data_IF_373272245926
#
_entry.id   IF_373272245926
#
_cell.length_a   1.000
_cell.length_b   1.000
_cell.length_c   1.000
_cell.angle_alpha   90.00
_cell.angle_beta   90.00
_cell.angle_gamma   90.00
#
_symmetry.space_group_name_H-M   'P 1'
#
loop_
_entity.id
_entity.type
_entity.pdbx_description
1 polymer ?
#
# COMPACT_ATOMS: atom_id res chain seq x y z
N UNK A 1 -21.45 -4.76 -8.37
CA UNK A 1 -21.69 -3.99 -7.25
C UNK A 1 -21.72 -5.06 -6.58
N UNK A 2 -21.39 -4.45 -5.01
CA UNK A 2 -21.87 -5.61 -3.68
C UNK A 2 -22.72 -5.32 -3.10
N UNK A 3 -23.59 -6.42 -2.43
CA UNK A 3 -24.54 -6.35 -1.81
C UNK A 3 -24.96 -5.17 -0.74
N UNK A 4 -23.81 -4.91 -0.05
CA UNK A 4 -23.86 -3.55 0.54
C UNK A 4 -24.05 -2.25 -0.29
N UNK A 5 -23.55 -1.97 -1.26
CA UNK A 5 -23.86 -0.73 -2.33
C UNK A 5 -25.69 -1.16 -2.08
N UNK A 6 -25.79 -2.08 -2.77
CA UNK A 6 -27.80 -2.42 -3.02
C UNK A 6 -28.61 -2.07 -2.10
N UNK A 7 -27.46 -2.29 -0.87
CA UNK A 7 -28.57 -2.08 0.65
C UNK A 7 -28.77 -0.54 1.18
N UNK A 8 -27.44 0.21 1.15
CA UNK A 8 -27.43 1.26 0.72
C UNK A 8 -27.89 2.37 0.17
N UNK A 9 -27.83 2.08 -1.09
CA UNK A 9 -28.75 2.86 -2.20
C UNK A 9 -30.67 2.39 -2.09
N UNK A 10 -30.80 0.92 -1.46
CA UNK A 10 -32.31 0.72 -0.74
C UNK A 10 -32.56 1.90 0.40
N UNK A 11 -31.96 1.71 1.48
CA UNK A 11 -31.94 2.22 2.60
C UNK A 11 -32.12 3.84 2.08
N UNK A 12 -31.16 4.76 1.07
CA UNK A 12 -31.56 6.17 0.69
C UNK A 12 -32.54 6.60 -0.21
N UNK A 13 -32.95 5.63 -0.79
CA UNK A 13 -34.08 6.00 -1.88
C UNK A 13 -35.28 5.51 -1.03
N UNK A 14 -35.23 4.79 0.08
CA UNK A 14 -36.54 5.13 1.25
C UNK A 14 -36.63 5.85 2.42
N UNK A 15 -35.45 6.64 2.40
CA UNK A 15 -35.21 7.83 3.13
C UNK A 15 -35.36 9.07 2.55
N UNK A 16 -35.28 8.64 1.70
CA UNK A 16 -35.74 10.24 0.31
C UNK A 16 -37.01 10.32 -0.27
N UNK A 17 -37.58 8.47 -0.19
CA UNK A 17 -39.59 8.68 -0.62
C UNK A 17 -39.80 9.29 1.06
N UNK A 18 -39.27 8.63 2.27
CA UNK A 18 -40.04 9.11 4.06
C UNK A 18 -39.78 10.74 4.17
N UNK A 19 -39.10 10.92 3.80
CA UNK A 19 -38.43 12.46 4.12
C UNK A 19 -38.59 13.85 2.92
N UNK A 20 -38.56 13.17 1.54
CA UNK A 20 -38.77 14.10 0.78
C UNK A 20 -39.63 15.17 0.89
N UNK A 21 -40.38 14.75 1.56
CA UNK A 21 -42.27 15.60 1.59
C UNK A 21 -41.43 16.70 2.39
N UNK A 22 -40.60 16.28 3.85
CA UNK A 22 -40.36 17.02 5.08
C UNK A 22 -38.82 17.81 5.01
N UNK A 23 -38.05 17.46 3.99
CA UNK A 23 -36.78 17.91 4.08
C UNK A 23 -36.81 19.12 3.15
N UNK A 24 -37.56 19.14 2.87
CA UNK A 24 -37.73 20.40 1.98
C UNK A 24 -38.73 21.48 2.56
N UNK A 25 -39.22 21.15 3.74
CA UNK A 25 -39.89 22.33 4.28
C UNK A 25 -39.18 22.71 5.41
N UNK A 26 -38.69 22.35 5.98
CA UNK A 26 -37.55 21.90 7.03
C UNK A 26 -36.50 22.93 7.05
N UNK A 27 -35.46 22.78 5.72
CA UNK A 27 -34.19 23.45 5.25
C UNK A 27 -34.46 25.09 4.83
N UNK A 28 -36.30 25.02 4.13
CA UNK A 28 -36.43 26.41 3.64
C UNK A 28 -36.40 27.42 5.23
N UNK A 29 -36.28 26.95 6.16
CA UNK A 29 -37.15 27.31 7.44
C UNK A 29 -35.47 27.42 8.44
N UNK A 30 -34.11 27.38 8.46
CA UNK A 30 -33.49 27.16 9.10
C UNK A 30 -31.90 27.47 8.69
N UNK A 31 -31.77 28.03 7.30
CA UNK A 31 -30.43 28.57 6.72
C UNK A 31 -31.12 29.77 5.83
N UNK A 32 -30.83 31.22 6.09
CA UNK A 32 -30.65 32.20 5.57
C UNK A 32 -32.17 33.66 5.71
N UNK A 33 -32.21 34.74 6.05
CA UNK A 33 -33.09 35.53 6.27
C UNK A 33 -33.21 35.91 4.59
N UNK A 34 -34.55 36.13 4.26
CA UNK A 34 -35.16 35.87 2.55
C UNK A 34 -34.51 37.07 2.03
N UNK A 35 -33.55 38.60 2.76
CA UNK A 35 -33.61 39.82 1.95
C UNK A 35 -32.38 39.85 1.26
N UNK A 36 -31.50 39.01 0.99
CA UNK A 36 -30.12 38.93 0.30
C UNK A 36 -30.04 38.44 -0.82
N UNK A 37 -31.10 37.72 -1.37
CA UNK A 37 -31.23 36.93 -3.02
C UNK A 37 -31.87 37.86 -4.10
N UNK A 38 -32.20 38.95 -3.42
CA UNK A 38 -32.69 39.55 -5.21
C UNK A 38 -31.72 40.69 -5.33
N UNK A 39 -30.77 40.80 -4.56
CA UNK A 39 -29.44 41.50 -5.28
C UNK A 39 -29.01 40.87 -6.24
N UNK A 40 -28.94 39.96 -6.73
CA UNK A 40 -28.16 39.13 -7.78
C UNK A 40 -28.65 38.73 -8.98
N UNK A 41 -29.66 39.00 -8.96
CA UNK A 41 -30.90 39.40 -10.65
C UNK A 41 -31.02 37.75 -11.03
N UNK A 42 -30.99 36.91 -10.32
CA UNK A 42 -31.42 35.09 -10.48
C UNK A 42 -33.19 35.32 -10.77
N UNK A 43 -33.86 34.93 -11.75
CA UNK A 43 -35.31 34.62 -11.53
C UNK A 43 -35.31 33.64 -10.99
N UNK A 44 -36.47 33.64 -9.61
CA UNK A 44 -36.93 32.89 -8.71
C UNK A 44 -37.94 32.36 -9.57
N UNK A 45 -38.03 31.22 -10.58
CA UNK A 45 -39.01 30.37 -11.34
C UNK A 45 -38.71 29.46 -11.97
N UNK A 46 -37.43 28.83 -11.62
CA UNK A 46 -37.12 27.57 -11.97
C UNK A 46 -36.83 26.42 -10.88
N UNK A 47 -37.84 25.43 -10.46
CA UNK A 47 -37.18 24.20 -9.90
C UNK A 47 -36.53 24.00 -8.64
N UNK A 48 -37.22 24.11 -7.54
CA UNK A 48 -37.01 24.10 -6.71
C UNK A 48 -35.75 22.24 -6.71
N UNK A 49 -36.30 21.61 -7.77
CA UNK A 49 -35.78 20.17 -7.68
C UNK A 49 -34.13 20.13 -8.27
N UNK A 50 -33.58 21.27 -8.44
CA UNK A 50 -32.59 21.40 -9.14
C UNK A 50 -31.75 21.87 -7.69
N UNK A 51 -31.79 22.66 -7.27
CA UNK A 51 -31.05 22.69 -5.96
C UNK A 51 -30.69 21.98 -4.97
N UNK A 52 -32.16 21.04 -4.53
CA UNK A 52 -31.58 19.85 -3.61
C UNK A 52 -31.01 19.00 -4.67
N UNK A 53 -30.94 18.84 -5.75
CA UNK A 53 -30.19 17.48 -6.62
C UNK A 53 -28.43 18.37 -6.16
N UNK A 54 -28.28 19.38 -6.42
CA UNK A 54 -27.18 20.03 -6.12
C UNK A 54 -26.42 19.84 -4.62
N UNK A 55 -27.13 20.21 -3.78
CA UNK A 55 -27.23 20.11 -2.41
C UNK A 55 -26.59 18.50 -2.06
N UNK A 56 -27.53 17.80 -2.97
CA UNK A 56 -27.05 16.07 -2.15
C UNK A 56 -25.98 15.90 -2.79
N UNK A 57 -25.29 16.64 -3.92
CA UNK A 57 -24.44 15.85 -4.44
C UNK A 57 -23.38 16.68 -3.48
N UNK A 58 -23.44 17.58 -3.24
CA UNK A 58 -22.22 18.47 -2.57
C UNK A 58 -22.28 17.56 -1.02
N UNK A 59 -23.05 17.32 -0.40
CA UNK A 59 -22.67 16.26 0.83
C UNK A 59 -22.73 15.05 0.61
N UNK A 60 -23.05 14.39 -0.17
CA UNK A 60 -22.03 13.09 -0.71
C UNK A 60 -20.41 12.92 -1.27
N UNK A 61 -20.53 14.01 -1.97
CA UNK A 61 -19.08 14.68 -2.16
C UNK A 61 -17.83 14.81 -0.74
N UNK A 62 -18.09 15.29 -0.05
CA UNK A 62 -17.74 15.82 1.19
C UNK A 62 -18.13 14.85 2.28
N UNK A 63 -18.83 13.92 2.47
CA UNK A 63 -19.14 12.25 2.74
C UNK A 63 -18.15 11.80 2.42
N UNK A 64 -17.54 11.25 1.15
CA UNK A 64 -16.91 10.51 0.36
C UNK A 64 -15.31 11.20 0.81
N UNK A 65 -15.05 12.38 0.47
CA UNK A 65 -13.72 13.20 1.33
C UNK A 65 -13.42 12.76 2.66
N UNK A 66 -14.54 13.03 3.71
CA UNK A 66 -14.06 12.79 5.02
C UNK A 66 -13.30 11.33 4.95
N UNK A 67 -14.49 10.23 4.35
CA UNK A 67 -13.54 8.54 4.35
C UNK A 67 -12.54 8.80 4.07
N UNK A 68 -12.17 9.34 2.90
CA UNK A 68 -10.87 9.11 2.54
C UNK A 68 -10.02 9.68 3.33
N UNK A 69 -10.20 10.74 3.52
CA UNK A 69 -8.80 11.64 4.70
C UNK A 69 -8.50 10.38 6.27
N UNK A 70 -9.87 10.28 6.18
CA UNK A 70 -9.58 9.40 7.57
C UNK A 70 -8.94 8.11 7.58
N UNK A 71 -9.48 7.48 6.29
CA UNK A 71 -8.82 5.77 5.61
C UNK A 71 -7.02 5.80 5.20
N UNK A 72 -6.87 7.12 4.64
CA UNK A 72 -5.39 7.59 4.26
C UNK A 72 -4.30 7.69 6.05
N UNK A 73 -5.59 8.57 6.86
CA UNK A 73 -4.88 8.83 8.14
C UNK A 73 -4.00 7.85 8.79
N UNK A 74 -5.76 6.79 9.23
CA UNK A 74 -5.29 5.53 9.62
C UNK A 74 -4.36 4.72 9.12
N UNK A 75 -4.57 4.46 8.08
CA UNK A 75 -3.19 3.61 7.27
C UNK A 75 -1.88 4.50 7.85
N UNK A 76 -1.59 5.50 7.46
CA UNK A 76 -0.29 6.24 7.60
C UNK A 76 0.03 5.83 9.43
N UNK A 77 -0.86 6.14 10.19
CA UNK A 77 -0.59 6.29 11.76
C UNK A 77 -0.09 4.72 11.82
N UNK A 78 -1.05 3.66 11.71
CA UNK A 78 -0.62 2.47 11.70
C UNK A 78 0.28 1.66 11.51
N UNK A 79 0.96 2.32 10.15
CA UNK A 79 2.04 1.54 9.56
C UNK A 79 3.73 2.12 10.55
N UNK A 80 3.07 3.57 10.56
CA UNK A 80 4.50 4.47 11.50
C UNK A 80 4.52 3.48 12.85
N UNK A 81 3.37 3.09 13.48
CA UNK A 81 3.46 2.54 14.70
C UNK A 81 3.53 1.27 14.57
N UNK A 82 4.12 0.78 13.71
CA UNK A 82 5.06 -0.44 13.21
C UNK A 82 6.31 -0.41 12.67
N UNK A 83 6.57 1.13 12.91
CA UNK A 83 7.66 1.26 12.39
C UNK A 83 8.62 1.71 10.94
N UNK A 84 7.46 1.83 9.75
CA UNK A 84 7.08 2.06 8.69
C UNK A 84 7.57 3.34 8.83
N UNK A 85 8.61 4.33 7.67
CA UNK A 85 9.26 5.85 7.64
C UNK A 85 9.86 5.80 8.84
N UNK A 86 10.49 4.86 9.54
CA UNK A 86 10.94 5.16 10.20
C UNK A 86 12.12 6.79 10.10
N UNK A 87 12.39 6.61 8.95
CA UNK A 87 13.58 8.16 8.71
C UNK A 87 12.89 8.93 8.58
N UNK A 88 11.69 9.03 8.13
CA UNK A 88 10.56 10.35 7.89
C UNK A 88 9.97 10.37 9.72
N UNK A 89 10.57 10.26 10.03
CA UNK A 89 9.72 9.99 11.81
C UNK A 89 9.74 11.89 12.22
N UNK A 90 10.07 12.94 11.90
CA UNK A 90 9.83 13.86 11.39
C UNK A 90 8.93 14.60 11.11
N UNK A 91 8.43 14.04 9.69
CA UNK A 91 7.56 14.32 8.55
C UNK A 91 5.92 14.36 9.37
N UNK A 92 5.39 15.11 9.26
CA UNK A 92 3.82 15.07 9.41
C UNK A 92 3.15 14.04 8.58
N UNK A 93 2.36 13.26 9.16
CA UNK A 93 1.24 12.38 8.07
C UNK A 93 0.77 13.08 7.14
N UNK A 94 0.31 14.38 7.09
CA UNK A 94 0.08 14.97 5.64
C UNK A 94 0.55 14.85 5.00
N UNK A 95 2.04 15.09 5.45
CA UNK A 95 3.20 15.73 4.91
C UNK A 95 3.99 14.24 3.88
N UNK A 96 3.78 13.46 4.87
CA UNK A 96 4.43 12.08 3.93
C UNK A 96 3.16 11.68 3.28
N UNK A 97 2.13 11.65 3.09
CA UNK A 97 0.96 11.05 2.58
C UNK A 97 1.29 11.95 0.78
N UNK A 98 1.23 13.46 1.04
CA UNK A 98 1.57 14.27 -0.05
C UNK A 98 3.15 13.47 -0.63
N UNK A 99 4.16 13.26 -0.21
CA UNK A 99 5.50 12.94 -0.47
C UNK A 99 5.09 11.14 -1.11
N UNK A 100 4.84 10.05 -0.58
CA UNK A 100 4.60 8.98 -1.33
C UNK A 100 3.61 9.19 -2.77
N UNK A 101 2.38 10.28 -2.79
CA UNK A 101 1.10 10.68 -3.35
C UNK A 101 1.98 11.09 -4.73
N UNK A 102 3.02 11.98 -4.63
CA UNK A 102 4.16 12.60 -5.33
C UNK A 102 4.35 11.40 -6.32
N UNK A 103 5.45 10.73 -6.06
CA UNK A 103 6.09 9.44 -5.97
C UNK A 103 5.12 8.40 -7.38
N UNK A 104 4.25 8.26 -6.43
CA UNK A 104 3.60 7.33 -6.71
C UNK A 104 2.67 8.26 -8.56
N UNK A 105 2.60 9.23 -8.55
CA UNK A 105 2.33 10.04 -9.52
C UNK A 105 3.27 10.09 -10.29
N UNK A 106 4.69 10.12 -10.12
CA UNK A 106 5.55 10.45 -11.24
C UNK A 106 5.70 9.18 -11.85
N UNK A 107 5.62 7.95 -10.64
CA UNK A 107 6.12 6.42 -11.51
C UNK A 107 4.44 5.66 -12.17
N UNK A 108 3.18 6.24 -11.38
CA UNK A 108 2.43 5.82 -12.01
C UNK A 108 1.44 6.57 -13.14
N UNK A 109 2.05 7.55 -13.03
CA UNK A 109 1.30 8.56 -13.93
C UNK A 109 -0.32 9.18 -13.40
N UNK A 110 -0.57 8.75 -12.10
CA UNK A 110 -1.95 8.71 -11.41
C UNK A 110 -1.85 9.43 -9.58
N UNK A 111 -2.76 9.84 -9.47
CA UNK A 111 -2.47 9.68 -7.84
C UNK A 111 -3.03 8.50 -7.05
N UNK A 112 -2.48 8.40 -5.72
CA UNK A 112 -3.32 7.11 -5.18
C UNK A 112 -4.21 7.14 -4.56
N UNK A 113 -4.74 6.15 -5.13
CA UNK A 113 -6.44 6.21 -4.88
C UNK A 113 -6.72 5.33 -3.49
N UNK A 114 -7.00 6.27 -3.01
CA UNK A 114 -7.48 5.34 -1.03
C UNK A 114 -8.64 4.39 -1.23
N UNK A 115 -9.60 4.41 -2.12
CA UNK A 115 -10.20 2.95 -2.81
C UNK A 115 -9.82 1.99 -3.05
N UNK A 116 -8.69 2.15 -3.47
CA UNK A 116 -8.21 0.86 -4.04
C UNK A 116 -7.77 -0.53 -3.08
N UNK A 117 -7.79 -1.67 -3.33
CA UNK A 117 -8.05 -2.27 -2.76
C UNK A 117 -6.51 -2.99 -2.13
N UNK A 118 -5.70 -2.75 -3.20
CA UNK A 118 -4.18 -2.66 -2.51
C UNK A 118 -3.28 -1.17 -2.20
N UNK A 119 -4.58 -0.10 -1.84
CA UNK A 119 -3.23 0.76 -1.37
C UNK A 119 -3.22 0.75 -0.14
N UNK A 120 -2.96 -0.23 0.65
CA UNK A 120 -2.09 -0.19 2.08
C UNK A 120 -0.69 -1.05 1.49
N UNK A 121 -0.79 -1.38 0.26
CA UNK A 121 0.64 -2.23 -0.23
C UNK A 121 1.34 -0.76 -0.81
N UNK A 122 0.81 -0.40 -1.82
CA UNK A 122 1.22 1.18 -3.05
C UNK A 122 1.55 1.86 -1.54
N UNK A 123 0.78 2.07 -0.31
CA UNK A 123 1.37 3.43 0.46
C UNK A 123 2.65 2.67 0.88
N UNK A 124 2.62 1.54 1.73
CA UNK A 124 4.24 1.16 2.23
C UNK A 124 5.21 0.60 1.26
N UNK A 125 5.12 0.73 -0.27
CA UNK A 125 6.18 0.42 -1.23
C UNK A 125 7.02 1.36 -1.62
N UNK A 126 6.47 2.30 -1.26
CA UNK A 126 7.16 3.59 -0.50
C UNK A 126 8.26 3.68 0.15
N UNK A 127 8.58 3.15 1.40
CA UNK A 127 9.17 2.95 2.48
C UNK A 127 10.55 1.99 1.73
N UNK A 128 11.47 2.42 1.14
CA UNK A 128 12.21 1.25 0.41
C UNK A 128 13.43 1.18 1.47
N UNK A 129 13.21 1.43 2.78
CA UNK A 129 13.82 1.20 4.27
C UNK A 129 13.54 -0.26 4.67
N UNK A 130 12.09 -0.71 4.16
CA UNK A 130 11.40 -1.82 4.67
C UNK A 130 10.52 -2.65 3.81
N UNK A 131 10.54 -2.18 2.33
CA UNK A 131 10.00 -3.04 1.43
C UNK A 131 10.58 -2.88 -0.08
N UNK A 132 11.11 -4.26 -0.33
CA UNK A 132 11.53 -4.50 -1.47
C UNK A 132 9.87 -4.92 -2.39
N UNK A 133 9.87 -4.33 -3.54
CA UNK A 133 8.73 -4.85 -4.57
C UNK A 133 9.41 -4.30 -5.83
N UNK A 134 9.63 -5.79 -6.88
CA UNK A 134 9.99 -4.73 -7.62
C UNK A 134 9.59 -6.61 -8.56
N UNK A 135 9.46 -6.59 -9.82
CA UNK A 135 9.72 -7.60 -10.98
C UNK A 135 10.73 -8.95 -10.53
N UNK A 136 10.40 -10.20 -10.55
CA UNK A 136 11.20 -11.36 -10.57
C UNK A 136 11.90 -11.52 -11.81
N UNK A 137 11.36 -10.79 -13.09
CA UNK A 137 12.39 -11.22 -14.17
C UNK A 137 13.57 -10.32 -13.90
N UNK A 138 14.82 -10.63 -14.17
CA UNK A 138 16.30 -9.70 -13.46
C UNK A 138 17.13 -10.35 -14.25
N UNK A 139 17.10 -10.60 -15.99
CA UNK A 139 17.81 -11.39 -16.67
C UNK A 139 18.44 -12.34 -16.25
N UNK A 140 17.85 -13.22 -15.44
CA UNK A 140 18.77 -13.97 -14.23
C UNK A 140 19.68 -15.25 -15.34
N UNK A 141 21.16 -14.92 -15.24
CA UNK A 141 22.19 -15.18 -16.12
C UNK A 141 23.59 -15.26 -15.67
N UNK A 142 24.55 -16.32 -16.16
CA UNK A 142 25.66 -16.24 -16.08
C UNK A 142 26.41 -14.62 -16.07
N UNK A 143 27.36 -13.95 -15.25
CA UNK A 143 28.09 -12.86 -15.16
C UNK A 143 27.01 -11.94 -15.16
N UNK A 144 25.88 -11.59 -15.42
CA UNK A 144 24.90 -10.61 -14.82
C UNK A 144 24.79 -10.27 -13.15
N UNK A 145 25.22 -11.41 -12.00
CA UNK A 145 25.33 -10.97 -11.24
C UNK A 145 24.23 -10.98 -10.36
N UNK A 146 22.96 -11.44 -11.28
CA UNK A 146 21.19 -10.79 -10.34
C UNK A 146 21.15 -11.45 -8.72
N UNK A 147 21.58 -12.53 -8.47
CA UNK A 147 21.50 -12.85 -7.35
C UNK A 147 22.25 -11.98 -6.15
N UNK A 148 23.62 -11.52 -6.95
CA UNK A 148 24.36 -10.33 -5.72
C UNK A 148 23.72 -9.53 -5.74
N UNK A 149 23.24 -8.79 -6.68
CA UNK A 149 22.51 -7.39 -6.68
C UNK A 149 21.39 -7.98 -6.23
N UNK A 150 20.13 -9.20 -6.10
CA UNK A 150 19.11 -8.94 -5.23
C UNK A 150 19.82 -9.01 -3.65
N UNK A 151 20.77 -9.89 -3.55
CA UNK A 151 21.49 -9.75 -2.00
C UNK A 151 21.50 -8.69 -1.58
N UNK A 152 22.31 -7.94 -2.42
CA UNK A 152 22.75 -6.42 -1.83
C UNK A 152 20.94 -5.79 -1.32
N UNK A 153 20.36 -5.27 -2.26
CA UNK A 153 18.99 -5.34 -2.48
C UNK A 153 18.02 -5.41 -1.19
N UNK A 154 17.98 -6.62 -0.86
CA UNK A 154 17.47 -7.50 0.45
C UNK A 154 18.08 -6.95 1.57
N UNK A 155 19.17 -7.17 1.60
CA UNK A 155 20.03 -6.30 2.74
C UNK A 155 19.77 -5.41 3.23
N UNK A 156 19.66 -4.11 2.22
CA UNK A 156 18.85 -2.78 2.57
C UNK A 156 17.47 -2.55 3.29
N UNK A 157 16.75 -3.56 2.85
CA UNK A 157 15.54 -3.76 3.63
C UNK A 157 15.64 -4.31 4.77
N UNK A 158 16.85 -5.24 4.98
CA UNK A 158 16.62 -5.97 6.44
C UNK A 158 17.05 -5.50 7.58
N UNK A 159 17.03 -3.84 8.01
CA UNK A 159 16.68 -3.38 9.07
C UNK A 159 18.76 -3.69 10.41
N UNK A 160 19.30 -4.19 9.43
CA UNK A 160 20.61 -4.76 9.71
C UNK A 160 20.40 -6.42 10.14
N UNK A 161 19.22 -7.04 10.15
CA UNK A 161 19.28 -8.42 10.09
C UNK A 161 19.77 -9.43 9.66
N UNK A 162 20.38 -8.56 8.26
CA UNK A 162 21.30 -9.74 7.60
C UNK A 162 22.04 -8.19 6.85
N UNK A 163 23.29 -8.25 6.52
CA UNK A 163 24.17 -7.34 6.37
C UNK A 163 25.18 -8.25 6.41
N UNK A 164 25.40 -9.04 4.67
CA UNK A 164 26.34 -10.12 4.37
C UNK A 164 26.96 -9.30 3.74
N UNK A 165 28.80 -9.83 3.37
CA UNK A 165 29.77 -9.25 3.05
C UNK A 165 30.61 -10.31 1.67
N UNK A 166 31.03 -9.61 1.14
CA UNK A 166 32.07 -10.81 0.03
C UNK A 166 31.23 -11.63 -0.91
N UNK A 167 30.03 -11.06 -1.15
CA UNK A 167 29.04 -12.09 -1.78
C UNK A 167 29.50 -11.77 -3.64
N UNK A 168 29.47 -13.24 -3.55
CA UNK A 168 29.55 -13.86 -5.05
C UNK A 168 28.55 -14.59 -5.69
N UNK A 169 28.63 -14.53 -6.75
CA UNK A 169 27.89 -15.81 -7.40
C UNK A 169 28.74 -16.60 -8.62
N UNK A 170 28.64 -17.78 -8.68
CA UNK A 170 29.26 -18.60 -9.12
C UNK A 170 28.57 -19.49 -9.93
N UNK A 171 28.71 -19.39 -11.64
CA UNK A 171 27.87 -20.56 -12.28
C UNK A 171 28.70 -21.59 -12.49
N UNK A 172 28.11 -23.00 -12.54
CA UNK A 172 29.18 -24.03 -13.70
C UNK A 172 28.74 -24.73 -15.32
N UNK A 173 27.22 -23.91 -15.12
CA UNK A 173 27.11 -23.25 -16.89
C UNK A 173 26.24 -22.72 -17.04
N UNK A 174 25.52 -22.10 -18.36
CA UNK A 174 24.49 -21.39 -18.60
C UNK A 174 23.23 -21.54 -17.96
N UNK A 175 22.87 -22.62 -17.65
CA UNK A 175 21.59 -22.87 -17.20
C UNK A 175 21.95 -23.22 -15.22
N UNK A 176 22.74 -23.31 -14.70
CA UNK A 176 23.41 -23.83 -13.45
C UNK A 176 24.13 -24.88 -13.45
N UNK A 177 24.24 -25.50 -12.26
CA UNK A 177 23.81 -24.63 -11.08
C UNK A 177 24.61 -23.24 -10.22
N UNK A 178 23.64 -22.58 -9.96
CA UNK A 178 24.29 -21.49 -9.70
C UNK A 178 24.54 -21.41 -7.86
N UNK A 179 25.72 -20.80 -7.29
CA UNK A 179 26.55 -20.80 -6.05
C UNK A 179 26.22 -18.89 -5.94
N UNK A 180 25.27 -19.24 -5.14
CA UNK A 180 25.88 -17.80 -4.28
C UNK A 180 26.21 -18.21 -2.82
N UNK A 181 27.30 -17.42 -2.40
CA UNK A 181 28.48 -17.54 -1.41
C UNK A 181 28.34 -15.87 -0.85
N UNK A 182 28.12 -15.83 0.78
CA UNK A 182 28.95 -14.92 1.46
C UNK A 182 29.06 -14.87 2.70
N UNK A 183 29.47 -13.68 3.58
CA UNK A 183 30.05 -14.08 4.75
C UNK A 183 29.20 -13.41 5.29
N UNK A 184 28.18 -13.98 6.57
CA UNK A 184 26.96 -13.27 7.94
C UNK A 184 27.99 -13.47 9.25
N UNK A 185 27.88 -12.32 9.49
CA UNK A 185 28.56 -12.61 11.14
C UNK A 185 29.86 -12.86 11.11
N UNK A 186 30.99 -12.87 10.68
CA UNK A 186 32.41 -13.54 10.03
C UNK A 186 31.82 -15.44 9.80
N UNK A 187 30.80 -15.30 9.22
CA UNK A 187 30.91 -17.10 9.08
C UNK A 187 30.15 -17.51 7.59
N UNK A 188 31.38 -17.94 6.32
CA UNK A 188 30.54 -18.46 5.19
C UNK A 188 29.87 -18.95 5.27
N UNK A 189 28.81 -18.65 4.05
CA UNK A 189 27.39 -19.63 3.50
C UNK A 189 27.66 -19.38 1.87
N UNK A 190 26.86 -20.04 1.58
CA UNK A 190 26.84 -20.99 0.42
C UNK A 190 25.26 -21.37 0.17
N UNK A 191 24.19 -20.64 -0.42
CA UNK A 191 23.09 -21.37 -0.95
C UNK A 191 23.24 -21.19 -2.16
N UNK A 192 22.38 -22.43 -2.95
CA UNK A 192 22.04 -23.14 -4.16
C UNK A 192 20.78 -22.43 -4.92
N UNK A 193 20.59 -21.47 -5.08
CA UNK A 193 19.15 -20.41 -6.08
C UNK A 193 18.89 -21.80 -7.12
N UNK A 194 17.29 -22.42 -7.64
CA UNK A 194 16.83 -22.70 -8.42
C UNK A 194 17.46 -21.81 -9.95
N UNK A 195 17.92 -22.35 -10.57
CA UNK A 195 17.71 -21.71 -12.28
C UNK A 195 16.21 -21.75 -12.28
N UNK A 196 15.52 -20.68 -12.91
CA UNK A 196 14.47 -20.45 -12.97
C UNK A 196 14.41 -19.60 -14.29
N UNK A 197 14.70 -19.76 -15.41
CA UNK A 197 14.84 -18.88 -16.68
C UNK A 197 15.12 -17.77 -16.18
N UNK A 198 14.93 -16.71 -16.65
CA UNK A 198 15.26 -15.44 -16.91
C UNK A 198 14.73 -14.72 -14.85
N UNK A 199 14.52 -15.46 -14.22
CA UNK A 199 13.68 -15.07 -13.15
C UNK A 199 14.46 -15.09 -11.80
N UNK A 200 14.33 -14.47 -10.98
CA UNK A 200 15.04 -14.76 -9.48
C UNK A 200 14.19 -15.52 -8.77
N UNK A 201 15.54 -16.71 -8.39
CA UNK A 201 14.46 -17.52 -7.16
C UNK A 201 14.34 -16.96 -5.99
N UNK A 202 13.07 -16.51 -5.39
CA UNK A 202 12.93 -15.68 -4.28
C UNK A 202 12.84 -16.87 -3.30
N UNK A 203 13.02 -18.08 -3.34
CA UNK A 203 12.51 -19.26 -1.61
C UNK A 203 13.84 -19.58 -1.82
N UNK A 204 15.13 -19.01 -2.02
CA UNK A 204 16.65 -18.70 -1.01
C UNK A 204 16.02 -17.85 0.04
N UNK A 205 15.11 -16.85 0.19
CA UNK A 205 14.88 -16.43 1.76
C UNK A 205 14.53 -17.69 2.78
N UNK A 206 14.26 -18.61 2.55
CA UNK A 206 14.17 -19.70 3.34
C UNK A 206 15.42 -20.21 3.99
N UNK A 207 16.21 -20.36 3.36
CA UNK A 207 17.74 -20.40 4.13
C UNK A 207 18.27 -19.00 4.68
N UNK A 208 18.16 -17.90 4.51
CA UNK A 208 18.44 -16.61 4.70
C UNK A 208 17.60 -16.46 5.89
N UNK A 209 16.48 -16.93 6.38
CA UNK A 209 15.75 -16.86 7.28
C UNK A 209 16.17 -17.49 8.38
N UNK A 210 16.67 -18.82 7.92
CA UNK A 210 17.31 -20.02 9.35
C UNK A 210 18.62 -19.24 9.83
N UNK A 211 19.40 -18.03 9.23
CA UNK A 211 20.67 -17.37 9.21
C UNK A 211 19.81 -16.22 10.14
N UNK A 212 19.15 -15.82 10.28
CA UNK A 212 18.75 -14.52 11.00
C UNK A 212 18.11 -14.48 11.22
N UNK A 213 17.56 -15.82 12.14
CA UNK A 213 16.05 -16.47 13.30
C UNK A 213 16.62 -15.45 14.31
N UNK A 214 18.00 -15.44 15.01
CA UNK A 214 18.16 -15.04 16.32
C UNK A 214 18.06 -13.52 16.59
N UNK A 215 17.90 -12.92 15.19
CA UNK A 215 17.44 -10.96 15.31
C UNK A 215 16.01 -11.01 15.56
N UNK A 216 15.93 -11.63 15.44
CA UNK A 216 13.82 -11.56 15.67
C UNK A 216 12.98 -11.02 14.47
N UNK A 217 13.90 -10.55 13.67
CA UNK A 217 13.64 -10.56 12.28
C UNK A 217 13.13 -11.59 11.57
N UNK A 218 12.51 -11.73 10.08
CA UNK A 218 12.53 -12.44 8.67
C UNK A 218 11.97 -11.90 7.68
N UNK A 219 12.38 -12.04 6.93
CA UNK A 219 11.91 -12.01 5.49
C UNK A 219 10.13 -12.44 4.99
N UNK A 220 9.87 -12.30 4.97
CA UNK A 220 8.10 -12.30 4.16
C UNK A 220 7.88 -11.99 3.00
N UNK A 221 7.08 -12.74 2.32
CA UNK A 221 6.41 -12.40 0.89
C UNK A 221 5.49 -12.27 1.24
N UNK A 222 4.36 -11.22 0.87
CA UNK A 222 3.24 -11.03 0.84
C UNK A 222 2.29 -12.30 -0.69
N UNK A 223 1.43 -12.24 -0.44
CA UNK A 223 0.84 -13.35 -1.17
C UNK A 223 1.06 -12.91 -2.96
N UNK A 224 1.79 -13.61 -3.85
CA UNK A 224 2.04 -13.42 -4.74
C UNK A 224 0.44 -12.73 -5.29
N UNK A 225 0.14 -11.92 -6.04
CA UNK A 225 -0.71 -11.35 -7.65
C UNK A 225 -0.45 -11.31 -8.62
N UNK A 226 0.49 -10.65 -9.09
CA UNK A 226 1.29 -10.81 -10.41
C UNK A 226 2.87 -11.63 -10.16
N UNK A 227 3.56 -11.05 -11.29
CA UNK A 227 4.92 -11.17 -11.33
C UNK A 227 6.42 -11.00 -10.96
N UNK A 228 5.21 -9.50 -9.65
CA UNK A 228 6.51 -8.98 -8.71
C UNK A 228 6.29 -9.86 -7.21
N UNK A 229 7.36 -9.71 -6.96
CA UNK A 229 7.63 -10.10 -5.43
C UNK A 229 7.44 -8.68 -4.72
N UNK A 230 6.33 -8.97 -3.77
CA UNK A 230 6.29 -7.83 -2.37
C UNK A 230 7.25 -8.55 -0.89
N UNK A 231 8.45 -7.69 -0.95
CA UNK A 231 9.30 -8.83 0.01
C UNK A 231 9.40 -7.59 1.65
N UNK A 232 9.19 -7.97 2.76
CA UNK A 232 9.24 -7.30 3.70
C UNK A 232 9.87 -7.48 4.54
N UNK A 233 10.58 -7.27 5.58
CA UNK A 233 11.43 -7.99 6.66
C UNK A 233 10.36 -7.74 8.09
N UNK A 234 9.91 -8.62 9.10
CA UNK A 234 9.12 -8.36 9.49
C UNK A 234 9.55 -9.30 11.30
N UNK A 235 8.83 -8.60 11.95
CA UNK A 235 9.30 -8.88 13.06
C UNK A 235 7.72 -10.08 13.29
N UNK A 236 8.05 -11.41 14.60
CA UNK A 236 6.89 -11.96 14.57
C UNK A 236 5.60 -11.17 15.06
N UNK A 237 5.34 -10.18 16.03
CA UNK A 237 4.35 -9.24 16.07
C UNK A 237 4.06 -8.63 15.18
N UNK A 238 4.94 -8.16 14.32
CA UNK A 238 4.41 -7.42 13.17
C UNK A 238 3.89 -7.86 12.17
N UNK A 239 4.08 -9.12 11.88
CA UNK A 239 3.35 -10.19 11.05
C UNK A 239 2.12 -10.54 11.39
N UNK A 240 1.64 -10.63 11.98
CA UNK A 240 0.58 -11.11 13.04
C UNK A 240 -0.30 -9.91 13.25
N UNK A 241 0.15 -8.77 13.51
CA UNK A 241 -0.64 -7.33 13.38
C UNK A 241 -1.24 -7.36 12.19
N UNK A 242 -0.02 -7.32 10.92
CA UNK A 242 -0.36 -7.19 9.85
C UNK A 242 -1.15 -8.03 9.00
N UNK A 243 -1.46 -9.84 9.29
CA UNK A 243 -2.49 -10.61 9.37
C UNK A 243 -3.86 -10.04 9.64
N UNK A 244 -3.73 -9.83 11.30
CA UNK A 244 -4.96 -9.84 11.87
C UNK A 244 -5.58 -8.48 11.60
N UNK A 245 -5.28 -6.93 11.49
CA UNK A 245 -5.90 -5.98 11.00
C UNK A 245 -5.63 -5.49 10.10
N UNK A 246 -5.14 -5.79 8.76
CA UNK A 246 -4.68 -5.59 8.03
C UNK A 246 -5.39 -6.98 6.69
N UNK A 247 -5.66 -7.96 7.46
CA UNK A 247 -6.05 -9.21 6.36
C UNK A 247 -4.90 -8.95 5.51
N UNK A 248 -3.50 -9.11 5.86
CA UNK A 248 -2.69 -9.23 4.59
C UNK A 248 -2.68 -10.95 4.90
N UNK A 249 -2.05 -11.54 4.08
CA UNK A 249 -1.57 -12.85 3.38
C UNK A 249 -0.11 -13.20 2.91
N UNK A 250 0.57 -14.05 3.77
CA UNK A 250 1.82 -13.79 2.83
C UNK A 250 2.11 -15.70 2.24
N UNK A 251 2.83 -15.52 1.74
CA UNK A 251 3.78 -16.64 1.05
C UNK A 251 4.65 -17.67 2.36
N UNK A 252 4.54 -19.15 1.87
CA UNK A 252 5.35 -19.81 3.18
C UNK A 252 6.50 -19.76 2.85
N UNK A 253 7.30 -18.72 3.33
CA UNK A 253 8.73 -19.04 3.44
C UNK A 253 9.21 -19.02 5.25
#
# INVERSE_FOLDING_TARGET
>A
MSKRIQNYLKLAIILFGLFGCLFCSFLSYLILPRNDLESIGIPVSIGGGFIGILAGVFILRLYARKNIRVRTSLSIDYFRNISFYSDMKDVSDIELFRIINDDHQNEFGKSLDPEDPFFDLFLTSFDKTRVWWNDTEADVCSGNNSYVNFTKEISEISRGSFNPIEISEIWESEDGPIHLNYILNGNPYSINPNFIDDYIDVDILLEINKQIVSTGYRFDQFLPFDQTAFLLVLSKKEKRDLINKRGWRFYPL
#
